data_IF_834231248985
#
_entry.id   IF_834231248985
#
_cell.length_a   1.000
_cell.length_b   1.000
_cell.length_c   1.000
_cell.angle_alpha   90.00
_cell.angle_beta   90.00
_cell.angle_gamma   90.00
#
_symmetry.space_group_name_H-M   'P 1'
#
loop_
_entity.id
_entity.type
_entity.pdbx_description
1 polymer ?
#
# COMPACT_ATOMS: atom_id res chain seq x y z
N UNK A 1 6.62 -8.56 -6.46
CA UNK A 1 6.15 -8.72 -5.22
C UNK A 1 6.29 -8.18 -4.01
N UNK A 2 5.28 -8.34 -2.99
CA UNK A 2 5.92 -8.09 -1.74
C UNK A 2 5.73 -8.80 -0.66
N UNK A 3 6.96 -9.53 -0.09
CA UNK A 3 6.86 -10.46 0.91
C UNK A 3 7.57 -9.79 2.74
N UNK A 4 7.34 -10.68 3.50
CA UNK A 4 7.75 -10.37 4.68
C UNK A 4 9.37 -9.73 4.47
N UNK A 5 9.86 -8.72 5.29
CA UNK A 5 11.06 -7.89 5.53
C UNK A 5 10.96 -7.19 4.18
N UNK A 6 10.12 -6.79 2.88
CA UNK A 6 10.36 -5.79 1.97
C UNK A 6 10.05 -4.80 2.30
N UNK A 7 10.23 -3.45 1.68
CA UNK A 7 10.44 -2.16 2.48
C UNK A 7 9.34 -1.65 1.54
N UNK A 8 8.69 -0.61 1.83
CA UNK A 8 8.04 0.12 1.03
C UNK A 8 8.02 1.45 1.52
N UNK A 9 7.93 2.60 0.12
CA UNK A 9 7.80 3.80 0.33
C UNK A 9 5.74 4.18 0.66
N UNK A 10 6.04 5.26 1.60
CA UNK A 10 4.47 5.54 1.86
C UNK A 10 3.75 6.10 1.17
N UNK A 11 2.62 6.29 0.37
CA UNK A 11 1.84 7.10 -0.54
C UNK A 11 1.10 8.23 -0.44
N UNK A 12 0.70 8.02 1.32
CA UNK A 12 -0.35 9.19 1.87
C UNK A 12 0.74 10.20 2.91
N UNK A 13 -0.56 10.75 3.44
CA UNK A 13 -0.16 12.05 4.18
C UNK A 13 -0.13 12.03 5.58
N UNK A 14 0.38 10.41 6.19
CA UNK A 14 0.10 10.01 7.77
C UNK A 14 1.57 10.34 8.37
N UNK A 15 2.40 11.05 7.36
CA UNK A 15 3.46 11.22 7.99
C UNK A 15 4.63 10.18 8.30
N UNK A 16 4.57 8.83 7.58
CA UNK A 16 5.31 7.77 7.17
C UNK A 16 5.66 7.79 6.22
N UNK A 17 7.12 7.44 6.32
CA UNK A 17 7.85 7.02 5.40
C UNK A 17 8.16 6.40 4.35
N UNK A 18 8.52 5.22 4.96
CA UNK A 18 9.22 3.69 5.00
C UNK A 18 8.46 2.98 5.69
N UNK A 19 8.13 2.08 5.38
CA UNK A 19 7.20 1.01 5.87
C UNK A 19 8.32 -0.20 5.75
N UNK A 20 8.10 -1.21 6.79
CA UNK A 20 8.40 -2.89 6.33
C UNK A 20 7.48 -3.68 5.81
N UNK A 21 7.03 -4.89 5.16
CA UNK A 21 6.10 -5.38 5.62
C UNK A 21 6.40 -6.84 6.50
N UNK A 22 5.93 -6.80 7.54
CA UNK A 22 5.80 -8.12 8.74
C UNK A 22 5.14 -9.18 8.17
N UNK A 23 3.98 -9.05 7.50
CA UNK A 23 3.04 -10.65 7.51
C UNK A 23 2.04 -9.71 6.17
N UNK A 24 1.73 -11.05 5.50
CA UNK A 24 1.73 -11.01 4.16
C UNK A 24 -0.11 -11.79 4.75
N UNK A 25 -1.33 -10.73 4.42
CA UNK A 25 -2.33 -11.53 4.74
C UNK A 25 -3.29 -12.03 3.85
N UNK A 26 -4.91 -13.34 4.24
CA UNK A 26 -4.88 -14.00 3.26
C UNK A 26 -5.17 -15.23 3.33
N UNK A 27 -4.44 -15.33 4.00
CA UNK A 27 -4.00 -17.17 3.98
C UNK A 27 -2.79 -17.82 5.14
N UNK A 28 -3.03 -18.62 5.14
CA UNK A 28 -1.97 -19.27 6.21
C UNK A 28 -0.33 -18.98 5.84
N UNK A 29 -0.65 -19.53 4.33
CA UNK A 29 0.59 -20.21 3.20
C UNK A 29 1.13 -19.06 2.55
N UNK A 30 0.21 -18.01 2.53
CA UNK A 30 0.48 -16.42 1.63
C UNK A 30 1.77 -15.96 1.60
N UNK A 31 3.01 -16.19 0.79
CA UNK A 31 3.92 -16.09 0.69
C UNK A 31 4.27 -14.40 -0.02
N UNK A 32 3.65 -13.40 -0.76
CA UNK A 32 3.27 -12.63 -1.75
C UNK A 32 2.23 -12.09 -1.47
N UNK A 33 2.15 -10.33 -1.75
CA UNK A 33 1.37 -9.87 -1.65
C UNK A 33 1.47 -8.81 -3.31
N UNK A 34 0.19 -8.51 -3.94
CA UNK A 34 -0.12 -7.81 -4.73
C UNK A 34 -0.26 -6.38 -4.88
N UNK A 35 -1.05 -5.77 -5.05
CA UNK A 35 -1.64 -4.33 -5.39
C UNK A 35 -2.92 -4.71 -5.31
N UNK A 36 -3.33 -3.97 -4.06
CA UNK A 36 -4.62 -4.07 -3.57
C UNK A 36 -4.67 -5.05 -2.61
N UNK A 37 -3.73 -5.69 -2.24
CA UNK A 37 -3.69 -6.83 -0.66
C UNK A 37 -3.49 -5.73 0.30
N UNK A 38 -3.35 -6.34 1.15
CA UNK A 38 -3.61 -6.24 2.94
C UNK A 38 -2.79 -6.85 3.31
N UNK A 39 -1.92 -5.62 4.17
CA UNK A 39 -0.46 -6.53 4.71
C UNK A 39 -0.55 -5.48 5.72
N UNK A 40 0.27 -6.12 6.84
CA UNK A 40 0.89 -5.64 8.12
C UNK A 40 2.19 -4.90 8.06
N UNK A 41 2.84 -4.28 8.34
CA UNK A 41 3.47 -2.72 8.68
C UNK A 41 4.06 -2.43 9.37
N UNK A 42 5.67 -2.59 9.52
CA UNK A 42 6.40 -1.58 10.90
C UNK A 42 6.52 -0.28 10.09
N UNK A 43 6.02 0.65 10.93
CA UNK A 43 6.85 2.12 10.73
C UNK A 43 8.80 2.07 10.22
N UNK A 44 8.95 2.60 9.91
CA UNK A 44 10.73 2.57 9.84
C UNK A 44 10.89 3.84 9.68
N UNK A 45 10.34 4.55 8.66
CA UNK A 45 10.82 6.11 8.82
C UNK A 45 9.51 7.21 9.13
N UNK A 46 9.46 8.24 9.59
CA UNK A 46 8.38 9.04 9.91
C UNK A 46 8.98 10.32 10.26
N UNK A 47 7.67 11.33 9.73
CA UNK A 47 8.13 12.90 10.16
C UNK A 47 7.95 13.03 11.72
N UNK A 48 8.83 13.49 12.84
CA UNK A 48 8.31 13.96 13.98
C UNK A 48 6.94 14.17 14.26
N UNK A 49 6.33 14.09 15.48
CA UNK A 49 5.17 14.59 15.57
C UNK A 49 4.40 14.80 14.35
N UNK A 50 4.04 13.66 14.15
CA UNK A 50 2.19 13.59 13.10
C UNK A 50 2.12 12.12 13.68
N UNK A 51 0.40 12.01 13.29
CA UNK A 51 -0.19 10.66 13.54
C UNK A 51 0.84 9.52 13.53
N UNK A 52 1.41 9.08 12.76
CA UNK A 52 1.54 7.70 12.50
C UNK A 52 3.19 7.91 13.05
N UNK A 53 3.81 7.31 14.25
CA UNK A 53 5.55 7.28 14.88
C UNK A 53 5.69 6.03 14.28
N UNK A 54 7.40 6.07 14.26
CA UNK A 54 8.23 5.73 13.90
C UNK A 54 8.09 4.69 14.95
N UNK A 55 8.05 3.26 14.37
CA UNK A 55 8.20 1.54 15.25
C UNK A 55 6.58 1.37 15.44
N UNK A 56 5.44 1.93 15.10
CA UNK A 56 4.23 1.45 14.80
C UNK A 56 3.95 0.79 13.97
N UNK A 57 3.14 -0.02 14.37
CA UNK A 57 2.51 -1.40 13.71
C UNK A 57 1.17 -0.82 12.97
N UNK A 58 0.56 -1.31 11.85
CA UNK A 58 -0.11 -0.91 11.01
C UNK A 58 -0.57 -1.75 9.79
N UNK A 59 -1.78 -1.80 9.47
CA UNK A 59 -2.20 -2.74 8.31
C UNK A 59 -2.08 -1.46 7.10
N UNK A 60 -1.73 -2.10 5.53
CA UNK A 60 -1.47 -1.55 4.62
C UNK A 60 -1.84 -2.06 3.53
N UNK A 61 -2.33 -1.04 2.52
CA UNK A 61 -2.64 -1.34 1.01
C UNK A 61 -1.75 -1.44 0.20
N UNK A 62 -0.85 -2.27 -0.28
CA UNK A 62 -0.55 -1.99 -1.84
C UNK A 62 -0.81 -1.32 -2.71
N UNK A 63 -1.02 -0.09 -3.33
CA UNK A 63 -1.02 0.88 -4.38
C UNK A 63 -0.27 0.71 -5.24
N UNK A 64 0.97 0.57 -5.48
CA UNK A 64 2.13 0.32 -6.28
C UNK A 64 3.21 -0.91 -6.49
N UNK A 65 3.39 -1.20 -7.18
CA UNK A 65 4.73 -2.48 -7.30
C UNK A 65 5.71 -2.17 -8.47
N UNK A 66 6.78 -2.31 -8.43
CA UNK A 66 8.05 -2.54 -9.60
C UNK A 66 7.78 -3.27 -10.17
N UNK A 67 6.92 -4.99 -10.05
CA UNK A 67 6.88 -6.25 -10.73
C UNK A 67 5.42 -5.62 -11.49
N UNK A 68 4.40 -4.94 -11.18
CA UNK A 68 3.57 -4.06 -11.43
C UNK A 68 2.15 -5.37 -12.22
N UNK A 69 1.30 -5.13 -12.74
CA UNK A 69 0.06 -5.98 -12.98
C UNK A 69 -0.26 -6.18 -13.93
N UNK A 70 -0.62 -7.40 -14.37
CA UNK A 70 -1.12 -8.05 -15.98
C UNK A 70 -2.53 -7.64 -15.74
N UNK A 71 -2.69 -7.02 -17.18
CA UNK A 71 -4.14 -7.03 -17.61
C UNK A 71 -4.97 -8.02 -18.68
N UNK A 72 -6.12 -8.21 -18.83
CA UNK A 72 -6.46 -9.03 -19.71
C UNK A 72 -6.35 -8.78 -21.12
N UNK A 73 -6.29 -7.48 -21.23
CA UNK A 73 -5.97 -7.50 -22.25
C UNK A 73 -4.82 -7.32 -22.91
N UNK A 74 -3.65 -7.78 -22.61
CA UNK A 74 -2.48 -8.14 -22.52
C UNK A 74 -0.96 -7.09 -22.07
N UNK A 75 -1.61 -5.87 -21.82
CA UNK A 75 -1.14 -5.01 -21.47
C UNK A 75 -0.60 -5.20 -19.64
N UNK A 76 0.40 -4.06 -19.85
CA UNK A 76 0.99 -4.59 -18.16
C UNK A 76 1.49 -2.73 -17.29
N UNK A 77 0.53 -2.91 -16.55
CA UNK A 77 1.21 -1.45 -15.26
C UNK A 77 2.48 -1.93 -14.36
N UNK A 78 3.49 -0.57 -14.31
CA UNK A 78 4.73 -1.24 -13.96
C UNK A 78 4.88 0.36 -13.40
N UNK A 79 5.35 0.33 -12.08
CA UNK A 79 6.03 1.56 -11.66
C UNK A 79 7.07 1.24 -10.83
N UNK A 80 7.87 2.55 -10.59
CA UNK A 80 9.80 2.65 -10.22
C UNK A 80 9.95 2.05 -9.09
N UNK A 81 8.63 2.42 -7.88
CA UNK A 81 8.49 1.57 -6.78
C UNK A 81 7.47 0.92 -6.19
N UNK A 82 7.88 0.38 -5.17
CA UNK A 82 6.45 -0.15 -4.12
C UNK A 82 5.97 0.47 -3.40
N UNK A 83 4.85 0.95 -3.23
CA UNK A 83 4.06 1.51 -2.40
C UNK A 83 3.04 1.36 -1.74
N UNK A 84 2.80 1.88 -0.48
CA UNK A 84 1.78 1.19 0.28
C UNK A 84 1.10 2.55 0.92
N UNK A 85 -0.41 2.18 1.69
CA UNK A 85 -1.07 3.32 1.85
C UNK A 85 -2.07 2.57 3.50
N UNK A 86 -1.74 3.48 4.37
CA UNK A 86 -1.58 2.91 5.70
C UNK A 86 -3.18 3.09 6.21
N UNK A 87 -3.81 1.80 6.59
CA UNK A 87 -5.44 1.65 7.12
C UNK A 87 -5.13 1.49 8.08
N UNK A 88 -6.64 1.91 8.72
CA UNK A 88 -6.71 1.28 9.92
C UNK A 88 -7.45 -0.16 10.06
N UNK A 89 -7.67 -0.47 11.20
CA UNK A 89 -8.23 -1.87 11.09
C UNK A 89 -9.52 -2.29 10.67
N UNK A 90 -10.63 -1.67 9.71
CA UNK A 90 -11.35 -1.06 8.87
C UNK A 90 -10.82 -1.35 7.85
N UNK A 91 -9.59 -1.05 7.04
CA UNK A 91 -9.84 -0.70 6.10
C UNK A 91 -10.05 0.38 5.88
N UNK A 92 -9.93 1.51 6.79
CA UNK A 92 -10.29 2.55 6.24
C UNK A 92 -8.92 3.30 5.78
N UNK A 93 -8.57 3.94 5.20
CA UNK A 93 -7.18 4.76 5.14
C UNK A 93 -7.01 5.89 6.06
N UNK A 94 -5.88 5.69 6.96
CA UNK A 94 -5.51 6.43 8.00
C UNK A 94 -5.31 8.31 7.42
N UNK A 95 -4.96 8.47 6.22
CA UNK A 95 -4.55 9.93 5.63
C UNK A 95 -5.64 9.98 5.07
N UNK A 96 -5.43 11.49 4.88
CA UNK A 96 -6.83 12.44 3.30
C UNK A 96 -5.92 12.79 2.19
N UNK A 97 -5.00 12.24 1.71
CA UNK A 97 -4.77 12.30 0.60
C UNK A 97 -3.58 11.70 0.73
N UNK A 98 -3.34 11.25 -1.19
CA UNK A 98 -2.69 10.05 -1.89
C UNK A 98 -1.97 10.84 -2.94
N UNK A 99 -0.56 10.01 -2.47
CA UNK A 99 0.29 10.81 -3.52
C UNK A 99 0.76 9.71 -5.05
N UNK A 100 0.97 10.32 -5.94
CA UNK A 100 1.08 9.65 -7.40
C UNK A 100 -0.04 8.84 -7.31
N UNK A 101 0.25 8.02 -8.79
CA UNK A 101 -1.37 7.09 -9.34
C UNK A 101 -1.26 6.06 -8.64
N UNK A 102 -2.17 5.43 -8.78
CA UNK A 102 -3.09 4.17 -8.46
C UNK A 102 -3.57 3.48 -9.56
N UNK A 103 -3.52 1.97 -8.91
CA UNK A 103 -4.63 0.86 -10.14
C UNK A 103 -5.78 1.12 -10.31
N UNK A 104 -6.46 0.87 -10.99
CA UNK A 104 -8.11 0.59 -10.92
C UNK A 104 -8.61 -0.61 -10.28
N UNK A 105 -7.48 -1.57 -10.70
CA UNK A 105 -7.42 -3.21 -10.01
C UNK A 105 -7.99 -3.21 -8.54
N UNK A 106 -7.49 -2.15 -7.63
CA UNK A 106 -7.79 -1.85 -6.63
C UNK A 106 -9.80 -1.43 -6.36
N UNK A 107 -10.32 -1.23 -7.08
CA UNK A 107 -11.79 -1.32 -7.57
C UNK A 107 -12.10 -2.74 -7.12
N UNK A 108 -11.47 -3.98 -7.92
CA UNK A 108 -12.02 -5.40 -7.53
C UNK A 108 -11.57 -5.56 -6.21
N UNK A 109 -10.66 -5.06 -5.55
CA UNK A 109 -10.20 -5.61 -4.28
C UNK A 109 -10.63 -4.94 -2.93
N UNK A 110 -11.75 -4.19 -3.41
CA UNK A 110 -12.77 -3.27 -2.60
C UNK A 110 -12.31 -2.15 -1.59
N UNK A 111 -11.25 -1.31 -2.57
CA UNK A 111 -10.25 -0.18 -2.29
C UNK A 111 -11.18 1.49 -2.54
N UNK A 112 -12.30 1.19 -2.73
CA UNK A 112 -12.71 1.93 -3.48
C UNK A 112 -12.43 3.90 -2.73
N UNK A 113 -11.95 3.67 -1.31
CA UNK A 113 -11.93 5.18 -0.53
C UNK A 113 -10.62 5.61 -1.38
N UNK A 114 -9.56 4.76 -1.38
CA UNK A 114 -8.25 4.69 -1.83
C UNK A 114 -8.41 5.25 -3.45
N UNK A 115 -9.24 5.08 -4.18
CA UNK A 115 -9.25 5.19 -5.21
C UNK A 115 -10.12 6.90 -5.67
N UNK A 116 -10.93 6.84 -4.19
CA UNK A 116 -11.44 8.72 -4.57
C UNK A 116 -10.26 9.61 -3.93
N UNK A 117 -9.38 8.94 -3.22
CA UNK A 117 -8.70 9.82 -2.83
C UNK A 117 -7.44 9.99 -3.63
N UNK A 118 -6.94 9.41 -4.24
CA UNK A 118 -5.71 9.67 -5.37
C UNK A 118 -5.95 10.51 -6.67
N UNK A 119 -5.18 11.27 -6.68
CA UNK A 119 -4.77 12.10 -7.82
C UNK A 119 -5.21 11.16 -9.73
N UNK A 120 -4.65 10.39 -9.55
CA UNK A 120 -4.30 9.53 -11.11
C UNK A 120 -4.91 8.05 -10.93
N UNK A 121 -5.66 7.87 -11.64
CA UNK A 121 -5.53 6.41 -11.35
C UNK A 121 -5.83 5.67 -12.57
N UNK A 122 -4.81 4.60 -12.46
CA UNK A 122 -3.95 3.93 -14.23
C UNK A 122 -4.61 2.49 -14.16
#
# INVERSE_FOLDING_TARGET
MIQVQTELFVADNTGAKKIECIKVLGGSKRRYASIGDIITVSVKEAIPKVKVKKGSVHKAVIVRTKQGIFRNDGSKVKFDNNAAVLTDEKGEPLGTRIFGPVTRELRLKGQMKIISLAPEVL
#
